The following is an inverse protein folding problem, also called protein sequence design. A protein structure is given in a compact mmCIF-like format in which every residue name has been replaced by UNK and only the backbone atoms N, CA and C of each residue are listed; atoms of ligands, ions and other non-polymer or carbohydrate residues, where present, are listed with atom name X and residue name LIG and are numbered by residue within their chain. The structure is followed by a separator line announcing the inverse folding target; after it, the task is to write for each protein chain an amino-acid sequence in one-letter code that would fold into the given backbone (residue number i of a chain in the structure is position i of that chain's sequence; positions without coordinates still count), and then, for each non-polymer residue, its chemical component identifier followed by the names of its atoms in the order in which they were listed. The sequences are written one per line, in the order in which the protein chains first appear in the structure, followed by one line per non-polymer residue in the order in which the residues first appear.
data_IF_768439506440
#
_entry.id   IF_768439506440
#
_cell.length_a   1.000
_cell.length_b   1.000
_cell.length_c   1.000
_cell.angle_alpha   90.00
_cell.angle_beta   90.00
_cell.angle_gamma   90.00
#
_symmetry.space_group_name_H-M   'P 1'
#
loop_
_entity.id
_entity.type
_entity.pdbx_description
1 polymer ?
#
# COMPACT_ATOMS: atom_id res chain seq x y z
N UNK A 1 4.07 -6.40 -12.66
CA UNK A 1 2.92 -5.47 -12.61
C UNK A 1 3.49 -4.49 -13.20
N UNK A 2 2.80 -3.79 -14.50
CA UNK A 2 3.17 -2.51 -15.19
C UNK A 2 3.09 -1.75 -14.00
N UNK A 3 3.93 -0.44 -13.63
CA UNK A 3 3.61 0.16 -12.53
C UNK A 3 2.85 1.60 -13.20
N UNK A 4 2.75 1.56 -14.40
CA UNK A 4 1.51 2.72 -14.52
C UNK A 4 0.07 2.45 -14.21
N UNK A 5 -0.28 1.13 -14.80
CA UNK A 5 -1.42 0.45 -14.06
C UNK A 5 -1.57 0.46 -12.80
N UNK A 6 -0.43 -0.02 -12.04
CA UNK A 6 -0.42 0.05 -10.08
C UNK A 6 -0.71 1.79 -10.12
N UNK A 7 -0.25 2.71 -10.77
CA UNK A 7 -0.39 4.10 -10.26
C UNK A 7 -1.52 4.66 -10.33
N UNK A 8 -2.37 4.33 -11.54
CA UNK A 8 -3.31 4.78 -11.90
C UNK A 8 -4.57 3.90 -11.08
N UNK A 9 -4.57 2.32 -10.50
CA UNK A 9 -5.56 2.29 -9.96
C UNK A 9 -5.91 2.28 -8.43
N UNK A 10 -4.19 2.68 -7.45
CA UNK A 10 -3.93 3.35 -6.48
C UNK A 10 -4.72 4.91 -6.19
N UNK A 11 -4.56 5.45 -7.29
CA UNK A 11 -4.85 7.04 -7.84
C UNK A 11 -6.56 6.98 -7.38
N UNK A 12 -7.15 5.93 -8.20
CA UNK A 12 -9.07 5.98 -8.34
C UNK A 12 -8.86 5.40 -6.82
N UNK A 13 -8.43 4.67 -6.14
CA UNK A 13 -8.65 3.98 -4.85
C UNK A 13 -8.51 5.44 -3.91
N UNK A 14 -7.53 5.97 -3.99
CA UNK A 14 -7.24 7.05 -3.05
C UNK A 14 -8.34 8.28 -3.06
N UNK A 15 -8.76 8.84 -4.56
CA UNK A 15 -9.69 9.67 -5.10
C UNK A 15 -11.37 9.24 -4.63
N UNK A 16 -11.45 7.73 -4.44
CA UNK A 16 -13.04 7.31 -3.82
C UNK A 16 -13.01 7.85 -2.97
N UNK A 17 -11.74 7.50 -1.71
CA UNK A 17 -11.86 7.65 -0.25
C UNK A 17 -11.94 9.51 -0.09
N UNK A 18 -11.66 10.20 -0.94
CA UNK A 18 -11.42 11.64 -0.71
C UNK A 18 -13.01 12.22 -1.24
N UNK A 19 -13.53 11.32 -2.49
CA UNK A 19 -15.13 11.64 -2.77
C UNK A 19 -16.05 11.00 -1.86
N UNK A 20 -15.67 10.20 -0.97
CA UNK A 20 -16.49 9.60 -0.23
C UNK A 20 -15.35 8.93 1.25
N UNK A 21 -15.31 9.43 2.02
CA UNK A 21 -14.54 9.19 3.36
C UNK A 21 -15.25 7.53 3.92
N UNK A 22 -16.46 7.59 3.99
CA UNK A 22 -17.16 6.61 4.51
C UNK A 22 -16.03 5.39 4.22
N UNK A 23 -15.87 5.12 2.67
CA UNK A 23 -14.88 4.15 1.83
C UNK A 23 -13.66 3.57 2.47
N UNK A 24 -13.45 4.43 3.75
CA UNK A 24 -11.92 4.05 4.25
C UNK A 24 -12.14 2.85 5.19
N UNK A 25 -12.72 3.07 6.34
CA UNK A 25 -13.01 1.65 6.56
C UNK A 25 -13.33 0.06 6.53
N UNK A 26 -13.64 0.02 4.97
CA UNK A 26 -13.63 -1.04 4.15
C UNK A 26 -12.45 -1.07 3.19
N UNK A 27 -11.46 -0.49 3.28
CA UNK A 27 -10.16 -0.22 2.46
C UNK A 27 -8.89 -0.69 3.54
N UNK A 28 -9.57 -0.28 4.53
CA UNK A 28 -8.67 -0.76 5.87
C UNK A 28 -8.74 -1.80 6.14
N UNK A 29 -9.57 -2.57 6.20
CA UNK A 29 -9.78 -4.07 6.02
C UNK A 29 -9.04 -5.13 5.14
N UNK A 30 -8.58 -4.51 4.22
CA UNK A 30 -7.38 -4.95 3.52
C UNK A 30 -6.38 -4.27 3.13
N UNK A 31 -6.08 -2.97 3.06
CA UNK A 31 -4.79 -2.49 3.08
C UNK A 31 -4.40 -1.54 4.12
N UNK A 32 -2.97 -1.60 4.14
CA UNK A 32 -2.01 -0.89 4.60
C UNK A 32 -1.70 -0.24 4.15
N UNK A 33 -0.95 1.15 4.01
CA UNK A 33 0.07 2.18 3.87
C UNK A 33 0.97 1.32 3.50
N UNK A 34 1.66 0.26 3.63
CA UNK A 34 2.48 0.03 2.94
C UNK A 34 2.68 -1.15 1.50
N UNK A 35 0.96 -1.46 1.45
CA UNK A 35 0.69 -1.73 0.62
C UNK A 35 0.38 -1.37 -1.15
N UNK A 36 1.39 0.07 -0.60
CA UNK A 36 0.74 1.15 -2.23
C UNK A 36 1.77 0.82 -2.85
N UNK A 37 2.58 0.77 -4.16
CA UNK A 37 3.28 1.07 -4.86
C UNK A 37 3.92 2.57 -4.57
N UNK A 38 3.37 3.21 -5.03
CA UNK A 38 3.99 4.62 -5.11
C UNK A 38 4.67 5.46 -3.66
N UNK A 39 5.29 5.78 -3.27
CA UNK A 39 5.79 6.32 -2.23
C UNK A 39 4.68 7.39 -1.56
N UNK A 40 4.58 8.27 -2.59
CA UNK A 40 3.60 9.76 -2.53
C UNK A 40 2.39 8.73 -2.10
N UNK A 41 1.56 7.67 -2.32
CA UNK A 41 0.76 7.30 -2.11
C UNK A 41 0.52 6.65 -0.88
N UNK A 42 1.38 6.27 -0.65
CA UNK A 42 1.82 5.51 1.02
C UNK A 42 1.71 6.61 1.83
N UNK A 43 2.62 7.68 1.93
CA UNK A 43 2.20 8.68 2.60
C UNK A 43 0.76 9.65 2.52
N UNK A 44 0.00 9.61 1.35
CA UNK A 44 -0.95 9.90 1.55
C UNK A 44 -2.19 9.04 2.44
N UNK A 45 -1.84 7.78 2.41
CA UNK A 45 -2.59 6.91 2.48
C UNK A 45 -2.52 6.87 4.19
N UNK A 46 -1.16 6.81 4.70
CA UNK A 46 -0.77 6.99 6.16
C UNK A 46 -1.85 8.54 6.72
N UNK A 47 -1.95 9.71 6.01
CA UNK A 47 -2.29 10.43 6.35
C UNK A 47 -3.74 11.02 6.68
N UNK A 48 -4.20 9.74 5.57
CA UNK A 48 -5.85 9.19 5.44
C UNK A 48 -6.26 8.73 6.37
N UNK A 49 -5.26 7.55 7.04
CA UNK A 49 -5.56 6.76 8.42
C UNK A 49 -5.23 7.15 9.81
N UNK A 50 -4.54 8.55 9.81
CA UNK A 50 -3.91 8.89 10.78
C UNK A 50 -5.03 10.48 11.17
N UNK A 51 -5.78 10.82 10.37
CA UNK A 51 -7.08 11.43 10.18
C UNK A 51 -8.33 10.82 10.77
N UNK A 52 -8.31 9.95 9.90
CA UNK A 52 -9.45 8.89 10.76
C UNK A 52 -9.38 8.46 11.90
N UNK A 53 -8.39 8.21 12.73
CA UNK A 53 -8.40 7.76 13.81
C UNK A 53 -7.90 9.23 14.69
N UNK A 54 -7.99 10.18 14.30
CA UNK A 54 -8.02 11.13 15.41
C UNK A 54 -9.77 12.25 15.22
N UNK A 55 -10.53 11.28 14.47
CA UNK A 55 -12.03 11.77 14.12
C UNK A 55 -11.44 13.26 13.03
N UNK A 56 -10.97 13.34 12.62
CA UNK A 56 -10.52 14.47 11.85
C UNK A 56 -11.42 14.69 10.45
N UNK A 57 -11.61 15.10 9.92
CA UNK A 57 -12.29 15.52 8.30
C UNK A 57 -10.44 14.59 7.58
N UNK A 58 -11.55 13.74 6.58
CA UNK A 58 -10.39 13.47 5.43
C UNK A 58 -10.62 13.90 4.27
N UNK A 59 -10.03 15.08 3.67
CA UNK A 59 -10.65 16.25 2.89
C UNK A 59 -9.17 16.79 2.10
N UNK A 60 -8.86 17.65 1.58
CA UNK A 60 -7.86 18.28 0.47
C UNK A 60 -7.19 18.94 1.87
N UNK A 61 -7.85 19.75 2.48
CA UNK A 61 -6.84 20.64 2.93
C UNK A 61 -6.59 20.16 4.73
N UNK A 62 -6.63 19.19 4.93
CA UNK A 62 -6.38 18.60 6.42
C UNK A 62 -5.61 17.40 5.91
N UNK A 63 -5.41 17.12 4.81
CA UNK A 63 -4.56 16.07 4.19
C UNK A 63 -3.21 16.99 3.84
N UNK A 64 -3.00 18.34 2.90
CA UNK A 64 -2.27 19.01 2.86
C UNK A 64 -1.64 19.99 4.25
N UNK A 65 -2.13 19.97 4.98
CA UNK A 65 -1.99 19.91 6.40
C UNK A 65 -0.56 19.22 7.21
N UNK A 66 -1.23 17.94 7.03
CA UNK A 66 -0.30 16.91 7.39
C UNK A 66 0.79 16.70 6.43
N UNK A 67 0.95 16.68 5.10
CA UNK A 67 1.84 16.37 4.02
C UNK A 67 2.77 17.19 4.40
N UNK A 68 4.11 16.15 4.65
CA UNK A 68 5.42 17.18 4.33
C UNK A 68 5.52 17.74 2.83
N UNK A 69 5.68 18.52 2.07
CA UNK A 69 6.00 19.04 1.00
C UNK A 69 7.02 18.40 0.37
N UNK A 70 7.59 17.93 1.05
CA UNK A 70 9.31 17.58 0.45
C UNK A 70 8.99 15.95 -0.01
N UNK A 71 8.00 15.25 0.84
CA UNK A 71 7.65 13.74 0.65
C UNK A 71 6.65 13.53 -0.31
N UNK A 72 5.80 14.34 -0.53
CA UNK A 72 4.24 14.56 -1.71
C UNK A 72 4.36 15.76 -2.08
N UNK A 73 4.92 15.55 -3.50
CA UNK A 73 4.31 17.42 -4.29
C UNK A 73 2.87 16.97 -5.11
N UNK A 74 2.68 18.36 -4.63
CA UNK A 74 1.32 18.97 -4.76
C UNK A 74 0.61 18.76 -6.24
N UNK A 75 1.21 18.12 -7.09
CA UNK A 75 0.25 17.73 -8.61
C UNK A 75 -0.14 16.54 -8.24
N UNK A 76 0.40 15.45 -7.29
CA UNK A 76 0.12 13.97 -6.79
C UNK A 76 -1.11 14.07 -6.49
N UNK A 77 -1.43 15.09 -5.68
CA UNK A 77 -2.90 15.69 -4.67
C UNK A 77 -3.89 15.86 -5.92
N UNK A 78 -3.63 16.72 -6.32
CA UNK A 78 -3.93 17.18 -7.66
C UNK A 78 -4.68 16.27 -8.36
N UNK A 79 -3.79 15.37 -9.08
CA UNK A 79 -4.15 14.34 -9.77
C UNK A 79 -5.45 13.20 -9.28
N UNK A 80 -4.72 13.38 -7.85
CA UNK A 80 -5.84 12.17 -7.16
C UNK A 80 -7.50 13.09 -7.30
N UNK A 81 -7.22 14.61 -6.98
CA UNK A 81 -8.74 15.03 -6.53
C UNK A 81 -9.58 15.59 -8.00
N UNK A 82 -8.65 14.89 -9.20
CA UNK A 82 -8.92 15.16 -10.67
C UNK A 82 -9.30 13.81 -11.46
N UNK A 83 -9.38 12.53 -10.46
CA UNK A 83 -9.62 11.37 -11.06
C UNK A 83 -11.56 11.38 -10.95
N UNK A 84 -11.60 10.18 -12.01
CA UNK A 84 -12.92 10.09 -11.96
C UNK A 84 -13.50 9.20 -11.22
N UNK A 85 -14.33 9.71 -10.74
CA UNK A 85 -14.95 8.14 -9.33
C UNK A 85 -15.52 7.11 -10.43
N UNK A 86 -14.87 6.10 -9.30
CA UNK A 86 -15.04 4.94 -9.76
C UNK A 86 -16.33 3.82 -8.77
N UNK A 87 -16.88 3.09 -9.35
CA UNK A 87 -18.44 2.32 -9.11
C UNK A 87 -17.33 1.18 -8.18
N UNK A 88 -16.59 0.04 -8.35
CA UNK A 88 -16.41 -0.81 -7.56
C UNK A 88 -14.81 -1.09 -6.64
N UNK A 89 -14.93 0.32 -5.86
CA UNK A 89 -13.92 0.78 -4.95
C UNK A 89 -13.18 -1.06 -4.65
N UNK A 90 -13.77 -2.13 -3.98
CA UNK A 90 -13.32 -3.34 -3.60
C UNK A 90 -12.60 -4.29 -4.85
N UNK A 91 -12.86 -3.99 -5.97
CA UNK A 91 -12.10 -4.87 -6.66
C UNK A 91 -10.70 -4.27 -7.28
N UNK A 92 -11.00 -3.10 -7.10
CA UNK A 92 -9.51 -1.61 -7.13
C UNK A 92 -8.83 -2.25 -5.87
N UNK A 93 -9.13 -2.40 -4.89
CA UNK A 93 -8.37 -2.48 -3.33
C UNK A 93 -7.85 -4.12 -3.61
N UNK A 94 -8.52 -4.95 -3.80
CA UNK A 94 -7.91 -5.99 -4.40
C UNK A 94 -6.71 -6.31 -4.98
N UNK A 95 -6.72 -5.59 -6.30
CA UNK A 95 -5.74 -5.30 -7.09
C UNK A 95 -4.84 -4.77 -6.77
N UNK A 96 -4.46 -4.04 -5.89
CA UNK A 96 -3.25 -3.16 -4.86
C UNK A 96 -3.41 -4.27 -4.10
N UNK A 97 -3.46 -4.69 -3.45
CA UNK A 97 -3.34 -5.90 -2.35
C UNK A 97 -2.51 -6.66 -2.69
N UNK A 98 -2.90 -7.67 -4.15
CA UNK A 98 -2.49 -8.44 -5.08
C UNK A 98 -1.59 -8.03 -5.37
N UNK A 99 -0.56 -7.13 -5.96
CA UNK A 99 0.23 -6.69 -6.27
C UNK A 99 1.53 -6.42 -5.19
N UNK A 100 0.86 -5.72 -4.03
CA UNK A 100 1.44 -5.67 -2.86
C UNK A 100 2.55 -6.91 -2.85
N UNK A 101 1.12 -8.21 -2.34
CA UNK A 101 1.81 -9.49 -2.03
C UNK A 101 2.81 -10.13 -3.08
N UNK A 102 2.19 -10.02 -4.32
CA UNK A 102 3.70 -10.06 -5.30
C UNK A 102 4.81 -9.39 -5.15
N UNK A 103 5.06 -7.93 -4.81
CA UNK A 103 6.18 -7.42 -4.61
C UNK A 103 6.82 -8.46 -3.85
N UNK A 104 6.23 -8.64 -2.22
CA UNK A 104 6.66 -9.18 -1.35
C UNK A 104 7.44 -10.62 -1.64
N UNK A 105 6.36 -11.36 -2.20
CA UNK A 105 7.08 -12.79 -2.86
C UNK A 105 8.51 -12.18 -3.97
N UNK A 106 8.24 -11.24 -4.41
CA UNK A 106 9.23 -10.77 -5.13
C UNK A 106 10.77 -10.69 -4.53
N UNK A 107 10.97 -10.20 -3.48
CA UNK A 107 11.87 -9.72 -2.46
C UNK A 107 12.19 -11.13 -1.63
N UNK A 108 11.18 -11.85 -0.83
CA UNK A 108 11.40 -13.07 -0.74
C UNK A 108 12.36 -13.81 -1.42
N UNK A 109 11.97 -13.99 -2.68
CA UNK A 109 12.78 -14.80 -3.74
C UNK A 109 14.29 -14.41 -3.63
N UNK A 110 14.36 -12.98 -3.21
CA UNK A 110 16.21 -12.49 -3.31
C UNK A 110 16.78 -12.96 -2.15
N UNK A 111 16.15 -13.28 -1.19
CA UNK A 111 15.94 -13.24 -0.15
C UNK A 111 16.44 -14.44 0.21
N UNK A 112 15.99 -15.61 -0.33
CA UNK A 112 15.56 -16.87 -0.65
C UNK A 112 17.01 -17.13 -1.07
N UNK A 113 17.55 -16.48 -2.17
CA UNK A 113 18.72 -16.80 -3.12
C UNK A 113 20.13 -16.76 -2.27
N UNK A 114 19.75 -15.69 -1.83
CA UNK A 114 21.14 -14.95 -0.59
C UNK A 114 21.46 -15.62 0.58
N UNK A 115 20.27 -16.01 1.24
CA UNK A 115 20.04 -16.81 2.68
C UNK A 115 20.82 -18.70 2.06
N UNK A 116 20.43 -19.02 0.72
CA UNK A 116 20.49 -20.18 0.29
C UNK A 116 22.43 -20.49 0.34
N UNK A 117 22.98 -19.22 -0.32
CA UNK A 117 24.35 -19.10 -0.20
C UNK A 117 25.67 -18.63 0.45
N UNK A 118 24.67 -18.55 1.78
CA UNK A 118 25.24 -18.24 2.61
C UNK A 118 25.71 -18.95 3.31
N UNK A 119 27.64 -18.80 3.67
CA UNK A 119 27.73 -20.09 4.19
C UNK A 119 28.32 -20.23 5.75
N UNK A 120 27.66 -19.36 6.50
CA UNK A 120 27.11 -19.11 8.23
C UNK A 120 26.03 -20.07 8.22
N UNK A 121 25.04 -19.81 7.50
CA UNK A 121 23.78 -20.47 8.12
C UNK A 121 23.72 -21.64 7.19
N UNK A 122 23.29 -23.06 8.23
CA UNK A 122 23.13 -23.98 8.14
C UNK A 122 21.84 -24.25 6.93
N UNK A 123 21.28 -25.31 6.42
CA UNK A 123 20.30 -25.19 5.82
C UNK A 123 18.92 -25.92 6.66
N UNK A 124 19.10 -26.30 7.72
CA UNK A 124 17.92 -25.62 8.61
C UNK A 124 17.36 -24.65 8.68
N UNK A 125 18.54 -23.70 9.05
CA UNK A 125 18.11 -22.05 9.90
C UNK A 125 17.80 -21.79 8.55
N UNK A 126 18.27 -21.80 7.40
CA UNK A 126 17.54 -21.42 5.93
C UNK A 126 16.24 -21.51 5.82
N UNK A 127 15.98 -22.93 5.89
CA UNK A 127 14.23 -23.69 5.65
C UNK A 127 13.68 -22.54 6.97
N UNK A 128 13.99 -22.70 8.01
CA UNK A 128 13.23 -21.82 9.10
C UNK A 128 12.76 -20.09 8.97
N UNK A 129 13.60 -19.83 8.21
CA UNK A 129 13.67 -18.03 8.00
C UNK A 129 13.32 -18.14 7.15
N UNK A 130 12.95 -19.11 6.03
CA UNK A 130 12.13 -18.69 4.42
C UNK A 130 10.90 -18.75 4.97
N UNK A 131 10.26 -19.65 5.73
CA UNK A 131 9.09 -20.51 6.30
C UNK A 131 8.34 -19.41 7.31
N UNK A 132 9.30 -18.45 8.26
CA UNK A 132 8.87 -17.75 9.03
C UNK A 132 8.51 -16.44 8.02
N UNK A 133 8.94 -15.87 6.89
CA UNK A 133 8.74 -15.11 6.30
C UNK A 133 7.52 -15.28 5.60
N UNK A 134 7.54 -16.37 4.82
CA UNK A 134 5.98 -17.11 3.86
C UNK A 134 5.10 -16.56 4.86
N UNK A 135 5.34 -17.30 5.97
CA UNK A 135 4.42 -17.21 7.19
C UNK A 135 3.89 -15.77 7.32
N UNK A 136 4.50 -14.59 7.48
CA UNK A 136 4.43 -13.84 7.67
C UNK A 136 3.64 -12.81 6.38
N UNK A 137 3.97 -12.81 5.25
CA UNK A 137 3.61 -12.87 3.61
C UNK A 137 1.84 -13.44 4.19
N UNK A 138 1.86 -14.37 4.55
CA UNK A 138 0.36 -15.39 4.56
C UNK A 138 -0.48 -14.58 5.19
N UNK A 139 -0.18 -14.28 6.45
CA UNK A 139 -0.95 -13.81 7.35
C UNK A 139 -1.54 -12.46 6.95
N UNK A 140 -1.11 -11.90 6.60
CA UNK A 140 -1.27 -10.23 6.34
C UNK A 140 -2.21 -10.33 4.96
N UNK A 141 -1.44 -11.35 3.81
CA UNK A 141 -3.04 -11.17 3.01
C UNK A 141 -4.04 -12.30 2.72
N UNK A 142 -4.38 -12.92 4.13
CA UNK A 142 -5.47 -13.77 4.72
C UNK A 142 -6.87 -12.32 4.77
#
# INVERSE_FOLDING_TARGET
MDSVYSINIERAVLSSILFNPEELEDVLGVLKPKDFYLPAHKKIFEVMVKLHNDDMPIDEEFIKKRLDSKDVDDSILLEILSANPITNTLAYVREIKDGSVKRELATLATTIKKVAIEEEMSANEALDTIQGELYKISTDSA
#
